data_IF_744374125256
#
_entry.id   IF_744374125256
#
_cell.length_a   1.000
_cell.length_b   1.000
_cell.length_c   1.000
_cell.angle_alpha   90.00
_cell.angle_beta   90.00
_cell.angle_gamma   90.00
#
_symmetry.space_group_name_H-M   'P 1'
#
loop_
_entity.id
_entity.type
_entity.pdbx_description
1 polymer ?
#
# COMPACT_ATOMS: atom_id res chain seq x y z
N UNK A 1 -4.56 16.89 -15.43
CA UNK A 1 -3.39 16.02 -15.43
C UNK A 1 -4.01 14.78 -16.14
N UNK A 2 -3.32 14.07 -16.42
CA UNK A 2 -3.66 13.28 -17.48
C UNK A 2 -3.33 11.71 -16.51
N UNK A 3 -4.38 11.78 -15.69
CA UNK A 3 -4.51 10.42 -14.85
C UNK A 3 -5.78 9.68 -15.23
N UNK A 4 -5.74 8.28 -15.43
CA UNK A 4 -7.42 7.41 -15.17
C UNK A 4 -8.10 8.15 -14.18
N UNK A 5 -9.21 8.57 -14.73
CA UNK A 5 -10.36 8.97 -13.74
C UNK A 5 -10.49 8.10 -12.32
N UNK A 6 -10.49 7.03 -12.46
CA UNK A 6 -10.66 5.99 -11.60
C UNK A 6 -9.93 6.39 -9.95
N UNK A 7 -9.08 7.07 -10.39
CA UNK A 7 -7.78 7.27 -9.46
C UNK A 7 -8.74 7.68 -8.03
N UNK A 8 -9.26 8.76 -8.60
CA UNK A 8 -10.03 9.20 -7.94
C UNK A 8 -11.02 8.89 -7.12
N UNK A 9 -11.69 8.07 -7.64
CA UNK A 9 -12.56 7.02 -7.07
C UNK A 9 -12.57 6.02 -6.05
N UNK A 10 -10.96 6.00 -5.88
CA UNK A 10 -10.42 5.00 -4.89
C UNK A 10 -10.84 5.23 -3.82
N UNK A 11 -11.02 4.39 -2.98
CA UNK A 11 -11.11 4.76 -1.55
C UNK A 11 -9.46 5.57 -0.88
N UNK A 12 -9.90 6.58 -0.16
CA UNK A 12 -8.91 7.63 0.97
C UNK A 12 -8.89 6.88 2.09
N UNK A 13 -7.73 6.86 2.36
CA UNK A 13 -6.76 6.76 3.57
C UNK A 13 -6.56 7.90 4.55
N UNK A 14 -7.42 8.26 5.55
CA UNK A 14 -6.94 9.65 6.24
C UNK A 14 -6.35 8.82 7.52
N UNK A 15 -5.51 9.59 8.24
CA UNK A 15 -4.81 9.70 8.99
C UNK A 15 -4.34 10.89 10.09
N UNK A 16 -3.86 10.88 10.71
CA UNK A 16 -3.36 11.87 11.75
C UNK A 16 -1.97 11.63 11.88
N UNK A 17 -1.34 12.80 11.83
CA UNK A 17 0.70 13.18 12.54
C UNK A 17 0.59 14.38 13.11
N UNK A 18 0.49 13.79 14.24
CA UNK A 18 1.44 14.86 15.47
C UNK A 18 2.17 15.49 14.92
N UNK A 19 3.36 15.31 14.19
CA UNK A 19 4.25 15.90 13.76
C UNK A 19 4.56 16.70 13.03
N UNK A 20 3.41 16.44 12.10
CA UNK A 20 2.93 17.31 11.19
C UNK A 20 2.14 18.63 11.14
N UNK A 21 1.27 18.10 12.63
CA UNK A 21 0.53 19.73 13.06
C UNK A 21 1.48 20.37 14.06
N UNK A 22 2.50 19.51 14.53
CA UNK A 22 3.38 20.03 15.23
C UNK A 22 4.15 21.81 14.61
N UNK A 23 4.77 21.16 13.28
CA UNK A 23 5.35 21.61 12.54
C UNK A 23 4.49 22.39 11.59
N UNK A 24 3.19 22.42 11.70
CA UNK A 24 2.37 23.32 10.86
C UNK A 24 2.43 23.02 9.60
N UNK A 25 2.85 21.78 9.39
CA UNK A 25 2.47 21.36 7.62
C UNK A 25 1.12 20.94 7.32
N UNK A 26 0.80 20.13 8.26
CA UNK A 26 -0.65 20.01 7.92
C UNK A 26 -1.80 20.60 9.00
N UNK A 27 -2.69 21.62 8.58
CA UNK A 27 -4.27 21.94 9.45
C UNK A 27 -4.67 20.32 10.44
N UNK A 28 -4.29 21.02 11.59
CA UNK A 28 -4.75 19.77 12.54
C UNK A 28 -4.13 18.37 12.63
N UNK A 29 -3.29 18.15 11.94
CA UNK A 29 -2.15 17.31 11.30
C UNK A 29 -3.00 16.12 10.86
N UNK A 30 -4.31 16.64 10.15
CA UNK A 30 -4.78 15.12 9.41
C UNK A 30 -4.15 15.39 7.74
N UNK A 31 -4.47 14.37 7.28
CA UNK A 31 -3.48 13.87 5.91
C UNK A 31 -4.83 12.80 5.33
N UNK A 32 -5.26 13.23 4.34
CA UNK A 32 -6.14 12.49 3.55
C UNK A 32 -5.24 11.84 1.99
N UNK A 33 -4.37 10.41 2.44
CA UNK A 33 -4.28 10.03 1.39
C UNK A 33 -4.80 9.17 0.27
N UNK A 34 -4.93 9.67 -1.37
CA UNK A 34 -5.53 9.46 -2.27
C UNK A 34 -4.87 8.11 -2.69
N UNK A 35 -5.07 7.14 -3.64
CA UNK A 35 -4.71 6.52 -4.90
C UNK A 35 -3.40 6.55 -5.13
N UNK A 36 -3.71 8.15 -6.07
CA UNK A 36 -2.81 8.86 -6.66
C UNK A 36 -1.49 9.27 -5.64
N UNK A 37 -1.79 9.18 -4.60
CA UNK A 37 -0.10 9.31 -3.63
C UNK A 37 0.72 8.51 -4.49
N UNK A 38 -0.15 7.42 -3.95
CA UNK A 38 0.65 5.63 -4.23
C UNK A 38 1.37 5.62 -5.84
N UNK A 39 0.65 6.46 -6.51
CA UNK A 39 1.11 5.86 -8.26
C UNK A 39 2.19 6.98 -8.19
N UNK A 40 2.57 8.05 -7.74
CA UNK A 40 3.49 9.19 -7.76
C UNK A 40 4.34 8.79 -7.35
N UNK A 41 4.06 8.43 -5.85
CA UNK A 41 5.53 7.48 -5.17
C UNK A 41 5.71 6.63 -6.02
N UNK A 42 5.20 5.75 -6.59
CA UNK A 42 5.91 4.04 -7.27
C UNK A 42 6.15 4.69 -8.77
N UNK A 43 5.88 6.20 -9.38
CA UNK A 43 5.61 6.50 -10.85
C UNK A 43 5.31 5.60 -11.75
N UNK A 44 4.22 4.48 -11.23
CA UNK A 44 3.08 3.96 -11.85
C UNK A 44 2.14 3.20 -11.22
N UNK A 45 0.77 3.08 -11.71
CA UNK A 45 0.36 2.49 -10.98
C UNK A 45 -0.25 0.56 -11.73
N UNK A 46 0.17 -0.32 -10.65
CA UNK A 46 0.03 -1.31 -10.97
C UNK A 46 -0.86 -2.35 -9.62
N UNK A 47 -0.79 -3.29 -10.03
CA UNK A 47 -2.10 -4.67 -8.98
C UNK A 47 -0.92 -4.32 -7.34
N UNK A 48 0.28 -4.19 -7.86
CA UNK A 48 1.02 -4.42 -6.12
C UNK A 48 0.99 -3.16 -5.74
N UNK A 49 0.88 -1.87 -6.53
CA UNK A 49 1.05 -0.72 -5.98
C UNK A 49 -0.67 -0.36 -5.11
N UNK A 50 -1.37 -0.88 -5.92
CA UNK A 50 -2.86 -0.64 -5.30
C UNK A 50 -2.98 -1.36 -4.14
N UNK A 51 -2.42 -3.36 -4.46
CA UNK A 51 -2.62 -4.60 -3.40
C UNK A 51 -2.04 -3.36 -2.11
N UNK A 52 -1.00 -2.57 -2.31
CA UNK A 52 -0.14 -2.21 -0.90
C UNK A 52 -1.08 -1.17 -0.64
N UNK A 53 -1.57 -0.10 -1.03
CA UNK A 53 -2.79 0.81 -0.70
C UNK A 53 -3.80 0.13 0.17
N UNK A 54 -4.18 -0.71 -0.53
CA UNK A 54 -5.50 -1.62 0.06
C UNK A 54 -5.17 -2.14 1.30
N UNK A 55 -4.25 -3.19 1.39
CA UNK A 55 -3.43 -3.35 2.79
C UNK A 55 -3.49 -2.35 3.66
N UNK A 56 -2.87 -1.65 3.31
CA UNK A 56 -2.43 -0.25 4.55
C UNK A 56 -3.96 0.26 4.69
N UNK A 57 -4.84 0.08 4.08
CA UNK A 57 -6.21 0.84 4.03
C UNK A 57 -6.81 -0.24 5.53
N UNK A 58 -6.87 -1.39 5.16
CA UNK A 58 -7.80 -2.36 6.15
C UNK A 58 -7.03 -2.76 7.21
N UNK A 59 -5.80 -2.68 7.04
CA UNK A 59 -4.53 -2.77 8.70
C UNK A 59 -5.06 -1.49 9.57
N UNK A 60 -4.92 -0.03 8.80
CA UNK A 60 -5.41 1.25 9.73
C UNK A 60 -7.23 1.03 10.20
N UNK A 61 -7.78 0.67 9.61
CA UNK A 61 -8.97 0.52 9.26
C UNK A 61 -9.72 -0.10 10.75
N UNK A 62 -8.82 -1.62 11.03
CA UNK A 62 -8.72 -2.33 12.29
C UNK A 62 -8.22 -1.87 13.14
N UNK A 63 -7.09 -0.79 13.34
CA UNK A 63 -6.17 -1.00 14.36
C UNK A 63 -6.57 0.74 14.94
N UNK A 64 -7.35 1.14 13.78
CA UNK A 64 -8.00 2.42 14.71
C UNK A 64 -9.47 2.78 14.34
N UNK A 65 -10.44 1.73 14.95
CA UNK A 65 -11.67 1.70 14.29
C UNK A 65 -12.93 3.43 14.39
N UNK A 66 -12.02 4.37 15.52
CA UNK A 66 -13.07 5.11 15.88
C UNK A 66 -12.24 6.59 15.56
N UNK A 67 -11.02 6.33 14.76
CA UNK A 67 -10.45 7.97 14.81
C UNK A 67 -9.51 7.56 13.96
N UNK A 68 -9.06 8.64 13.03
CA UNK A 68 -7.54 8.78 12.05
C UNK A 68 -6.72 7.81 12.27
N UNK A 69 -6.09 6.91 11.72
CA UNK A 69 -4.85 6.09 12.41
C UNK A 69 -3.52 7.53 12.53
N UNK A 70 -3.03 6.96 13.74
CA UNK A 70 -1.78 8.04 14.00
C UNK A 70 -0.46 7.50 13.38
N UNK A 71 0.01 8.64 12.22
CA UNK A 71 1.58 7.99 11.72
C UNK A 71 2.65 7.81 12.59
N UNK A 72 3.31 7.09 12.41
CA UNK A 72 4.36 6.65 13.36
C UNK A 72 4.29 6.34 14.76
N UNK A 73 3.00 5.71 15.09
CA UNK A 73 2.31 5.09 16.12
C UNK A 73 2.15 3.70 15.73
N UNK A 74 2.54 2.98 14.99
CA UNK A 74 2.71 2.17 14.04
C UNK A 74 3.92 1.24 13.92
N UNK A 75 4.29 0.04 14.02
CA UNK A 75 4.76 -0.95 13.40
C UNK A 75 4.48 -1.49 11.91
N UNK A 76 5.19 -1.71 11.52
CA UNK A 76 4.91 -2.61 9.94
C UNK A 76 6.40 -3.47 9.60
N UNK A 77 5.81 -5.09 9.82
CA UNK A 77 6.43 -6.09 9.90
C UNK A 77 6.23 -7.02 8.42
N UNK A 78 7.28 -6.67 6.89
CA UNK A 78 7.22 -7.30 5.96
C UNK A 78 7.72 -8.98 5.75
N UNK A 79 6.97 -9.80 5.76
CA UNK A 79 7.23 -11.08 5.45
C UNK A 79 8.17 -11.46 4.81
N UNK A 80 9.20 -10.96 4.32
CA UNK A 80 10.49 -11.11 3.12
C UNK A 80 11.28 -9.94 3.00
N UNK A 81 12.24 -10.47 2.60
CA UNK A 81 13.24 -9.52 2.59
C UNK A 81 13.34 -8.15 1.69
N UNK A 82 13.90 -7.12 1.35
CA UNK A 82 13.51 -5.95 0.87
C UNK A 82 13.73 -6.41 -0.36
N UNK A 83 14.63 -6.62 -0.77
CA UNK A 83 15.06 -6.91 -2.35
C UNK A 83 14.28 -8.38 -2.49
N UNK A 84 13.40 -8.74 -2.51
CA UNK A 84 12.79 -10.05 -2.37
C UNK A 84 11.69 -9.85 -3.28
N UNK A 85 11.49 -9.56 -4.80
CA UNK A 85 10.34 -9.49 -5.46
C UNK A 85 9.68 -8.01 -5.30
N UNK A 86 8.73 -7.89 -5.09
CA UNK A 86 7.73 -6.78 -4.79
C UNK A 86 8.51 -5.80 -3.19
N UNK A 87 8.37 -6.29 -2.31
CA UNK A 87 8.57 -6.42 -0.92
C UNK A 87 8.62 -5.14 -0.73
N UNK A 88 10.06 -4.27 -1.17
CA UNK A 88 10.29 -2.96 -1.45
C UNK A 88 9.26 -1.85 -1.72
N UNK A 89 8.74 -2.05 -2.54
CA UNK A 89 7.64 -1.69 -3.48
C UNK A 89 6.47 -1.03 -2.56
N UNK A 90 5.97 -2.77 -1.78
CA UNK A 90 4.85 -2.36 -1.08
C UNK A 90 5.23 -1.71 0.62
N UNK A 91 6.44 -1.84 0.95
CA UNK A 91 7.11 -1.27 2.12
C UNK A 91 7.01 0.45 1.57
N UNK A 92 7.46 0.80 0.68
CA UNK A 92 7.54 2.30 0.68
C UNK A 92 5.79 2.73 0.65
N UNK A 93 5.28 1.95 -0.22
CA UNK A 93 3.50 2.58 0.22
C UNK A 93 3.17 2.59 1.27
N UNK A 94 3.61 1.35 1.93
CA UNK A 94 3.39 1.39 3.49
C UNK A 94 3.67 2.83 4.44
N UNK A 95 5.03 2.80 4.14
CA UNK A 95 5.49 3.77 4.88
C UNK A 95 4.64 5.09 4.00
N UNK A 96 4.28 5.13 2.90
CA UNK A 96 3.53 6.38 2.75
C UNK A 96 2.58 6.32 3.76
N UNK A 97 1.31 5.34 4.01
CA UNK A 97 0.52 5.22 4.75
C UNK A 97 0.38 5.81 6.32
N UNK A 98 1.57 4.80 6.82
CA UNK A 98 1.64 4.84 8.07
C UNK A 98 3.04 5.85 8.73
N UNK A 99 3.96 5.87 7.90
CA UNK A 99 4.82 6.90 8.49
C UNK A 99 5.96 5.67 8.84
N UNK A 100 5.45 4.68 9.06
CA UNK A 100 6.63 3.14 9.54
C UNK A 100 8.03 3.16 8.42
N UNK A 101 8.88 3.64 8.90
CA UNK A 101 10.12 3.58 8.11
C UNK A 101 11.56 2.33 8.67
N UNK A 102 12.22 2.03 7.82
CA UNK A 102 12.87 1.09 8.11
C UNK A 102 14.40 2.03 8.13
N UNK A 103 15.52 1.65 7.97
CA UNK A 103 17.04 2.33 8.12
C UNK A 103 16.89 3.82 8.00
N UNK A 104 16.38 4.38 7.20
CA UNK A 104 15.58 5.54 6.43
C UNK A 104 14.95 6.40 6.96
N UNK A 105 14.25 6.00 8.16
CA UNK A 105 13.02 6.69 8.49
C UNK A 105 13.82 8.01 9.50
N UNK A 106 12.99 9.14 9.44
CA UNK A 106 13.20 10.01 10.36
C UNK A 106 13.42 9.63 12.35
N UNK A 107 14.91 10.11 13.00
CA UNK A 107 15.37 9.92 13.62
C UNK A 107 14.16 10.12 15.43
N UNK A 108 13.64 10.99 15.01
CA UNK A 108 12.96 11.61 15.50
C UNK A 108 13.78 13.11 16.40
N UNK A 109 12.55 13.60 17.38
CA UNK A 109 13.38 15.13 17.99
C UNK A 109 13.10 14.74 19.27
N UNK A 110 13.92 14.79 20.10
CA UNK A 110 14.00 14.56 21.21
C UNK A 110 13.58 13.72 22.25
N UNK A 111 13.41 12.16 21.84
CA UNK A 111 12.58 11.08 22.02
C UNK A 111 11.36 11.14 21.12
N UNK A 112 10.62 12.25 20.46
CA UNK A 112 9.52 12.09 19.78
C UNK A 112 9.39 11.97 18.22
N UNK A 113 7.97 11.22 17.98
CA UNK A 113 7.68 11.36 16.29
C UNK A 113 8.72 10.62 15.52
N UNK A 114 9.58 9.61 16.43
CA UNK A 114 10.18 8.84 15.42
C UNK A 114 10.05 7.49 14.44
N UNK A 115 10.23 7.98 13.24
CA UNK A 115 9.52 7.09 12.39
C UNK A 115 10.76 5.87 11.82
N UNK A 116 12.52 5.89 12.09
CA UNK A 116 13.05 5.13 11.97
C UNK A 116 12.73 3.79 12.62
N UNK A 117 13.41 2.41 12.20
CA UNK A 117 13.12 1.27 12.34
C UNK A 117 11.58 1.38 12.99
N UNK A 118 10.69 1.57 12.21
CA UNK A 118 8.80 0.89 12.51
C UNK A 118 8.66 0.69 11.68
N UNK A 119 9.49 0.02 10.36
CA UNK A 119 9.26 -0.72 9.61
C UNK A 119 10.36 -1.84 9.34
N UNK A 120 10.38 -3.19 9.39
CA UNK A 120 11.22 -4.56 9.47
C UNK A 120 10.60 -5.03 8.21
N UNK A 121 12.25 -5.86 7.61
CA UNK A 121 11.98 -6.99 6.91
C UNK A 121 12.17 -8.01 6.94
N UNK A 122 12.11 -9.25 7.39
CA UNK A 122 12.42 -10.82 7.31
C UNK A 122 13.46 -10.98 6.67
N UNK A 123 14.36 -11.85 7.34
CA UNK A 123 15.61 -12.05 6.57
C UNK A 123 15.41 -13.09 5.38
N UNK A 124 13.99 -13.89 5.81
CA UNK A 124 13.86 -15.60 4.44
C UNK A 124 12.29 -14.89 4.87
N UNK A 125 11.83 -15.50 3.73
CA UNK A 125 10.03 -15.58 3.76
C UNK A 125 9.56 -16.26 4.44
N UNK A 126 8.99 -15.77 5.41
CA UNK A 126 7.98 -16.41 6.62
C UNK A 126 6.46 -17.09 6.27
N UNK A 127 6.10 -16.35 4.96
CA UNK A 127 4.45 -16.18 4.21
C UNK A 127 4.47 -15.32 3.63
N UNK A 128 3.10 -14.61 3.61
CA UNK A 128 2.35 -13.67 2.34
C UNK A 128 1.61 -12.70 3.35
N UNK A 129 1.75 -12.94 5.01
CA UNK A 129 0.96 -12.02 5.84
C UNK A 129 1.72 -10.82 6.53
N UNK A 130 1.52 -9.46 5.79
CA UNK A 130 2.36 -8.26 6.14
C UNK A 130 1.35 -7.46 7.85
N UNK A 131 2.32 -7.68 8.99
CA UNK A 131 1.69 -7.18 9.65
C UNK A 131 1.97 -5.88 10.40
N UNK A 132 0.82 -5.79 10.83
CA UNK A 132 0.56 -4.48 11.64
C UNK A 132 0.40 -3.96 12.65
N UNK A 133 1.11 -3.63 13.66
CA UNK A 133 0.98 -3.24 15.65
C UNK A 133 0.88 -1.86 15.67
N UNK A 134 0.03 -1.57 16.23
CA UNK A 134 -0.02 -0.25 16.99
C UNK A 134 0.79 0.05 18.25
N UNK A 135 1.79 0.72 18.55
CA UNK A 135 2.56 0.53 19.40
C UNK A 135 1.85 0.87 21.03
N UNK A 136 1.06 1.84 20.63
CA UNK A 136 0.18 2.26 22.42
C UNK A 136 -0.56 1.52 23.21
N UNK A 137 -1.00 0.29 22.31
CA UNK A 137 -1.91 -0.87 22.86
C UNK A 137 -1.95 -2.28 22.59
N UNK A 138 -0.33 -2.15 21.63
CA UNK A 138 -0.20 -3.69 21.37
C UNK A 138 -0.89 -4.59 20.34
N UNK A 139 -2.00 -3.90 19.74
CA UNK A 139 -2.85 -4.55 19.04
C UNK A 139 -2.25 -4.84 17.61
N UNK A 140 -2.46 -6.13 17.38
CA UNK A 140 -1.81 -6.09 16.41
C UNK A 140 -2.87 -7.12 15.11
N UNK A 141 -2.15 -6.84 13.65
CA UNK A 141 -3.53 -7.75 12.71
C UNK A 141 -2.12 -8.17 11.45
N UNK A 142 -2.59 -9.34 11.27
CA UNK A 142 -1.98 -9.84 9.98
C UNK A 142 -3.02 -9.64 8.62
N UNK A 143 -2.24 -8.95 7.63
CA UNK A 143 -3.36 -8.80 6.10
C UNK A 143 -2.58 -9.56 5.55
N UNK A 144 -3.44 -10.19 4.39
CA UNK A 144 -2.85 -10.93 3.53
C UNK A 144 -3.75 -10.25 2.27
N UNK A 145 -3.41 -10.43 0.83
CA UNK A 145 -3.49 -9.97 -0.27
C UNK A 145 -3.97 -11.36 -1.25
N UNK A 146 -4.93 -11.38 -1.57
CA UNK A 146 -5.41 -12.45 -3.03
C UNK A 146 -5.70 -11.93 -4.54
N UNK A 147 -4.69 -11.34 -5.12
CA UNK A 147 -5.79 -10.80 -6.37
C UNK A 147 -5.97 -12.04 -7.17
N UNK A 148 -5.64 -13.39 -7.36
CA UNK A 148 -6.28 -14.02 -8.40
C UNK A 148 -7.76 -14.49 -8.59
N UNK A 149 -8.54 -13.15 -7.79
CA UNK A 149 -9.66 -13.56 -8.09
C UNK A 149 -10.33 -12.55 -9.02
N UNK A 150 -9.49 -11.77 -9.19
CA UNK A 150 -9.13 -10.34 -9.91
C UNK A 150 -9.56 -10.66 -11.32
N UNK A 151 -10.29 -10.60 -12.35
CA UNK A 151 -10.17 -10.89 -13.97
C UNK A 151 -9.24 -10.29 -14.54
N UNK A 152 -8.07 -11.63 -15.30
CA UNK A 152 -7.94 -10.93 -16.26
C UNK A 152 -7.52 -11.06 -17.29
N UNK A 153 -7.00 -10.33 -18.55
CA UNK A 153 -7.40 -10.56 -20.08
C UNK A 153 -6.80 -11.53 -20.46
N UNK A 154 -7.42 -12.78 -21.06
CA UNK A 154 -6.57 -13.89 -21.37
C UNK A 154 -5.21 -13.60 -22.41
N UNK A 155 -5.51 -12.52 -22.88
CA UNK A 155 -4.31 -12.01 -23.64
C UNK A 155 -3.18 -10.84 -22.89
N UNK A 156 -3.63 -10.70 -21.89
CA UNK A 156 -2.14 -9.78 -20.99
C UNK A 156 -1.06 -10.44 -21.37
N UNK A 157 -1.01 -11.39 -20.82
CA UNK A 157 0.58 -12.27 -20.92
C UNK A 157 1.04 -12.08 -22.19
N UNK A 158 0.62 -12.73 -23.39
CA UNK A 158 1.19 -12.62 -24.77
C UNK A 158 1.21 -11.17 -25.09
N UNK A 159 0.60 -10.28 -24.31
CA UNK A 159 0.93 -8.35 -25.13
C UNK A 159 1.96 -8.02 -24.57
N UNK A 160 2.01 -8.58 -23.05
CA UNK A 160 3.43 -8.09 -22.43
C UNK A 160 4.52 -9.14 -22.93
N UNK A 161 4.38 -9.76 -23.62
CA UNK A 161 5.77 -10.54 -23.77
C UNK A 161 6.00 -10.20 -25.13
N UNK A 162 5.27 -9.90 -26.11
CA UNK A 162 5.30 -9.15 -27.50
C UNK A 162 6.00 -7.69 -27.34
N UNK A 163 5.16 -6.67 -25.75
CA UNK A 163 5.90 -5.70 -25.80
C UNK A 163 7.72 -5.30 -25.28
N UNK A 164 7.84 -6.83 -24.46
CA UNK A 164 9.22 -6.89 -23.59
C UNK A 164 9.76 -7.42 -25.09
N UNK A 165 9.64 -7.77 -26.33
CA UNK A 165 10.72 -8.16 -27.29
C UNK A 165 10.37 -6.82 -28.21
N UNK A 166 10.08 -6.27 -28.19
CA UNK A 166 10.32 -4.81 -29.27
C UNK A 166 9.55 -5.13 -30.39
N UNK A 167 8.16 -6.11 -30.40
CA UNK A 167 7.62 -6.49 -31.61
C UNK A 167 5.90 -6.62 -31.39
N UNK A 168 5.49 -5.88 -30.54
CA UNK A 168 4.19 -5.09 -30.65
C UNK A 168 3.83 -4.21 -31.26
N UNK A 169 3.20 -3.78 -31.74
CA UNK A 169 2.48 -2.83 -32.72
C UNK A 169 1.63 -2.12 -31.37
N UNK A 170 1.49 -0.72 -32.25
CA UNK A 170 0.51 0.47 -31.33
C UNK A 170 -0.84 -0.24 -30.55
N UNK A 171 -1.75 -1.30 -31.42
CA UNK A 171 -3.01 -1.59 -30.87
C UNK A 171 -2.56 -2.39 -30.09
N UNK A 172 -1.25 -3.19 -29.70
CA UNK A 172 -1.06 -4.14 -28.80
C UNK A 172 -0.55 -3.21 -27.33
N UNK A 173 0.49 -2.61 -27.43
CA UNK A 173 0.75 -1.92 -26.56
C UNK A 173 -0.82 -0.94 -25.87
N UNK A 174 -1.80 -0.25 -26.69
CA UNK A 174 -2.61 0.03 -26.10
C UNK A 174 -3.80 -0.86 -25.38
N UNK A 175 -4.13 -2.08 -25.93
CA UNK A 175 -4.70 -3.17 -25.48
C UNK A 175 -3.86 -3.62 -24.02
N UNK A 176 -3.02 -3.85 -24.07
CA UNK A 176 -2.12 -4.26 -22.56
C UNK A 176 -2.53 -3.00 -21.82
N UNK A 177 -2.37 -1.75 -22.34
CA UNK A 177 -2.24 -0.90 -20.98
C UNK A 177 -3.91 -0.69 -20.29
N UNK A 178 -4.95 -0.88 -21.04
CA UNK A 178 -6.02 -0.97 -20.77
C UNK A 178 -6.54 -1.57 -19.80
N UNK A 179 -6.08 -3.26 -19.84
CA UNK A 179 -6.75 -4.20 -19.62
C UNK A 179 -5.59 -3.84 -18.21
N UNK A 180 -4.29 -4.15 -18.15
CA UNK A 180 -3.88 -3.80 -16.81
C UNK A 180 -4.23 -2.54 -15.80
N UNK A 181 -4.76 -1.78 -16.79
CA UNK A 181 -5.56 -0.08 -15.57
C UNK A 181 -6.84 -0.76 -15.43
N UNK A 182 -7.73 -1.35 -16.03
CA UNK A 182 -8.62 -2.00 -16.20
C UNK A 182 -8.89 -2.93 -14.63
N UNK A 183 -7.74 -3.87 -14.92
CA UNK A 183 -7.54 -5.03 -13.25
C UNK A 183 -7.16 -3.94 -12.24
N UNK A 184 -6.45 -2.95 -12.62
CA UNK A 184 -6.15 -2.25 -11.31
C UNK A 184 -7.26 -1.49 -10.51
N UNK A 185 -8.07 -0.96 -11.37
CA UNK A 185 -9.65 -0.35 -11.25
C UNK A 185 -10.61 -1.19 -10.90
N UNK A 186 -11.19 -2.31 -11.03
CA UNK A 186 -11.04 -3.75 -10.55
C UNK A 186 -10.90 -3.86 -8.94
N UNK A 187 -9.59 -4.00 -8.75
CA UNK A 187 -8.63 -4.40 -7.60
C UNK A 187 -9.47 -3.06 -6.82
N UNK A 188 -9.41 -1.83 -6.92
CA UNK A 188 -10.15 -0.74 -6.19
C UNK A 188 -11.22 -0.29 -6.18
N UNK A 189 -12.11 -0.47 -6.92
CA UNK A 189 -13.66 -0.15 -7.04
C UNK A 189 -14.43 -1.36 -6.79
N UNK A 190 -14.08 -2.68 -7.14
CA UNK A 190 -15.14 -3.53 -7.01
C UNK A 190 -14.80 -4.38 -5.59
N UNK A 191 -13.17 -4.49 -5.73
CA UNK A 191 -12.59 -5.38 -4.67
C UNK A 191 -12.35 -5.17 -3.29
N UNK A 192 -11.95 -3.65 -3.33
CA UNK A 192 -11.23 -3.28 -2.26
C UNK A 192 -11.91 -3.57 -0.70
N UNK A 193 -12.82 -3.86 -0.67
CA UNK A 193 -13.43 -4.22 0.79
C UNK A 193 -13.98 -6.09 0.79
N UNK A 194 -13.44 -7.22 -0.18
CA UNK A 194 -13.89 -8.40 -0.65
C UNK A 194 -12.94 -8.83 0.65
N UNK A 195 -13.00 -9.71 1.28
CA UNK A 195 -12.63 -10.46 2.42
C UNK A 195 -11.96 -11.82 2.07
N UNK A 196 -12.38 -11.92 0.75
CA UNK A 196 -11.50 -13.27 -0.11
C UNK A 196 -10.27 -12.78 -0.66
N UNK A 197 -10.10 -11.50 -1.09
CA UNK A 197 -9.23 -10.56 -1.75
C UNK A 197 -7.88 -10.06 -0.23
N UNK A 198 -8.63 -9.11 0.54
CA UNK A 198 -8.07 -8.54 1.24
C UNK A 198 -8.26 -9.18 3.00
N UNK A 199 -7.82 -10.17 3.48
CA UNK A 199 -8.12 -11.04 4.81
C UNK A 199 -7.26 -10.44 5.61
N UNK A 200 -8.32 -9.48 6.15
CA UNK A 200 -7.45 -9.47 7.93
C UNK A 200 -7.86 -10.16 9.25
N UNK A 201 -6.63 -10.34 9.63
CA UNK A 201 -6.27 -11.48 10.84
C UNK A 201 -5.92 -10.58 11.94
N UNK A 202 -6.90 -10.27 13.04
CA UNK A 202 -6.74 -10.33 14.47
C UNK A 202 -5.49 -11.23 14.78
N UNK A 203 -4.45 -10.67 15.55
CA UNK A 203 -3.27 -11.35 16.42
C UNK A 203 -3.33 -11.43 17.55
N UNK A 204 -3.51 -12.52 18.49
CA UNK A 204 -4.09 -12.65 20.15
C UNK A 204 -2.74 -12.96 20.19
N UNK A 205 -2.53 -11.33 20.83
CA UNK A 205 -0.92 -11.26 21.73
C UNK A 205 -0.02 -12.18 22.87
#
# INVERSE_FOLDING_TARGET
>A
MNFPDFYEQAPVVRTYDPFAAMLGAARDGLLDYHYLDAVRLAGHSCPTVAGAFLIGRAALAVLYPDEPAERGNIAVHMPAPEDEGVTGVMAQVLTLLTGAAAGNGFHGMRGRYRRKGLLSFSEQREGDAIIFKRLDNDVSVAVTLDVSLIPTDPAQGERLMAILQDCADVSQQTAFADAWQDRVRRLLLEFADDPRVIRVTPMNG
#
